data_IF_589510007300
#
_entry.id   IF_589510007300
#
_cell.length_a   1.000
_cell.length_b   1.000
_cell.length_c   1.000
_cell.angle_alpha   90.00
_cell.angle_beta   90.00
_cell.angle_gamma   90.00
#
_symmetry.space_group_name_H-M   'P 1'
#
loop_
_entity.id
_entity.type
_entity.pdbx_description
1 polymer ?
#
# COMPACT_ATOMS: atom_id res chain seq x y z
N UNK A 1 13.27 11.30 -3.10
CA UNK A 1 13.01 9.68 -1.44
C UNK A 1 12.71 9.01 -3.34
N UNK A 2 13.12 7.61 -3.40
CA UNK A 2 12.80 7.03 -4.27
C UNK A 2 11.63 6.30 -4.19
N UNK A 3 10.98 5.30 -5.25
CA UNK A 3 9.95 4.86 -5.36
C UNK A 3 9.94 3.72 -5.31
N UNK A 4 9.29 2.48 -5.30
CA UNK A 4 10.28 1.09 -5.82
C UNK A 4 10.36 0.57 -6.60
N UNK A 5 10.41 1.33 -7.98
CA UNK A 5 11.38 0.95 -8.79
C UNK A 5 12.69 1.57 -9.27
N UNK A 6 13.43 2.19 -7.84
CA UNK A 6 14.23 2.62 -7.84
C UNK A 6 14.27 4.23 -8.52
N UNK A 7 13.29 4.90 -9.08
CA UNK A 7 13.24 5.97 -9.89
C UNK A 7 12.65 7.94 -8.73
N UNK A 8 12.46 8.40 -9.08
CA UNK A 8 12.09 9.64 -7.79
C UNK A 8 10.67 8.93 -7.74
N UNK A 9 10.25 9.42 -6.62
CA UNK A 9 8.89 8.63 -5.66
C UNK A 9 8.13 9.76 -6.71
N UNK A 10 6.66 9.57 -7.19
CA UNK A 10 6.12 10.85 -7.71
C UNK A 10 4.70 10.61 -6.92
N UNK A 11 4.18 12.06 -7.09
CA UNK A 11 2.90 12.37 -6.48
C UNK A 11 1.47 11.42 -6.89
N UNK A 12 1.03 10.70 -5.19
CA UNK A 12 0.36 10.10 -5.25
C UNK A 12 -1.00 10.66 -5.94
N UNK A 13 -1.62 12.14 -5.05
CA UNK A 13 -2.58 13.13 -5.68
C UNK A 13 -2.25 12.89 -7.20
N UNK A 14 -3.39 13.30 -7.63
CA UNK A 14 -3.93 13.33 -9.10
C UNK A 14 -3.65 14.71 -9.47
N UNK A 15 -3.01 15.20 -10.13
CA UNK A 15 -2.79 16.37 -10.88
C UNK A 15 -3.68 17.54 -11.19
N UNK A 16 -3.08 18.51 -10.90
CA UNK A 16 -4.03 19.64 -11.06
C UNK A 16 -5.31 19.62 -9.90
N UNK A 17 -5.23 18.54 -8.71
CA UNK A 17 -6.28 18.48 -7.66
C UNK A 17 -6.29 19.24 -6.35
N UNK A 18 -7.28 19.73 -6.14
CA UNK A 18 -7.33 20.63 -4.83
C UNK A 18 -7.62 20.13 -3.60
N UNK A 19 -7.59 18.70 -4.00
CA UNK A 19 -8.12 17.47 -2.59
C UNK A 19 -6.79 17.97 -2.09
N UNK A 20 -6.78 17.72 -0.34
CA UNK A 20 -6.22 17.85 0.87
C UNK A 20 -6.28 16.74 1.57
N UNK A 21 -7.87 15.40 1.16
CA UNK A 21 -8.13 14.58 2.24
C UNK A 21 -6.90 13.19 2.16
N UNK A 22 -5.89 13.00 1.46
CA UNK A 22 -5.48 11.90 1.15
C UNK A 22 -4.34 11.42 1.46
N UNK A 23 -3.64 11.74 3.30
CA UNK A 23 -2.73 11.25 4.00
C UNK A 23 -1.78 11.56 3.55
N UNK A 24 -1.43 11.93 2.37
CA UNK A 24 -0.19 12.54 1.49
C UNK A 24 0.76 13.64 2.25
N UNK A 25 1.79 14.07 2.01
CA UNK A 25 3.01 14.84 2.66
C UNK A 25 2.03 16.38 1.52
N UNK A 26 2.63 17.49 2.02
CA UNK A 26 2.22 19.10 1.76
C UNK A 26 2.90 18.91 -0.39
N UNK A 27 3.50 17.95 -0.94
CA UNK A 27 3.50 17.68 -2.20
C UNK A 27 2.75 16.80 -2.88
N UNK A 28 1.56 16.40 -2.14
CA UNK A 28 0.80 14.81 -2.42
C UNK A 28 1.52 14.10 -2.78
N UNK A 29 2.99 13.30 -1.78
CA UNK A 29 3.32 11.93 -2.36
C UNK A 29 3.56 10.92 -0.93
N UNK A 30 3.32 9.69 -0.91
CA UNK A 30 2.86 8.97 0.02
C UNK A 30 4.49 8.44 0.75
N UNK A 31 5.26 9.69 1.11
CA UNK A 31 6.38 9.97 1.43
C UNK A 31 6.37 8.98 3.45
N UNK A 32 7.70 8.73 2.77
CA UNK A 32 8.29 7.94 4.45
C UNK A 32 8.27 9.28 5.26
N UNK A 33 7.66 9.36 6.45
CA UNK A 33 7.50 10.50 7.68
C UNK A 33 8.06 9.84 9.01
N UNK A 34 7.99 8.74 8.92
CA UNK A 34 9.13 8.29 9.81
C UNK A 34 7.88 8.46 11.50
N UNK A 35 8.58 8.55 12.70
CA UNK A 35 7.80 8.52 13.72
C UNK A 35 6.08 9.02 14.04
N UNK A 36 6.20 10.37 13.05
CA UNK A 36 5.44 11.29 12.59
C UNK A 36 4.18 10.64 11.69
N UNK A 37 4.56 9.62 11.42
CA UNK A 37 3.13 8.50 10.76
C UNK A 37 3.62 7.34 11.32
N UNK A 38 2.71 7.15 12.44
CA UNK A 38 2.86 5.04 12.92
C UNK A 38 1.68 4.37 11.97
N UNK A 39 0.97 5.61 11.42
CA UNK A 39 -0.02 4.43 10.10
C UNK A 39 1.07 4.13 8.97
N UNK A 40 2.01 4.79 9.00
CA UNK A 40 3.14 4.62 7.58
C UNK A 40 1.96 4.58 6.06
N UNK A 41 1.24 5.47 5.99
CA UNK A 41 0.71 5.48 4.99
C UNK A 41 1.35 5.90 3.34
N UNK A 42 1.92 5.23 2.91
CA UNK A 42 2.92 4.58 2.24
C UNK A 42 2.68 4.03 0.47
N UNK A 43 1.09 3.20 0.78
CA UNK A 43 0.35 2.78 -0.32
C UNK A 43 0.02 3.56 -0.74
N UNK A 44 0.45 4.32 -2.37
CA UNK A 44 -0.73 5.00 -3.24
C UNK A 44 -1.47 4.42 -3.62
N UNK A 45 -2.29 4.29 -3.45
CA UNK A 45 -4.21 3.35 -3.79
C UNK A 45 -4.96 4.38 -4.39
N UNK A 46 -6.00 4.22 -5.64
CA UNK A 46 -6.65 4.43 -6.36
C UNK A 46 -7.97 3.92 -5.92
N UNK A 47 -9.03 5.00 -5.01
CA UNK A 47 -10.45 4.50 -4.70
C UNK A 47 -11.70 4.33 -6.36
N UNK A 48 -12.27 3.67 -6.20
CA UNK A 48 -12.89 3.05 -7.39
C UNK A 48 -14.06 2.51 -7.10
N UNK A 49 -15.33 2.21 -7.84
CA UNK A 49 -16.49 1.27 -7.51
C UNK A 49 -15.90 0.45 -6.68
N UNK A 50 -15.03 -0.79 -7.28
CA UNK A 50 -14.66 -1.73 -6.72
C UNK A 50 -14.39 -2.06 -5.02
N UNK A 51 -13.63 -0.78 -5.22
CA UNK A 51 -12.30 -0.78 -3.70
C UNK A 51 -13.36 0.40 -3.00
N UNK A 52 -14.17 1.01 -2.87
CA UNK A 52 -14.69 2.39 -2.04
C UNK A 52 -15.27 1.92 -1.26
N UNK A 53 -15.36 0.77 -0.22
CA UNK A 53 -15.42 0.23 0.78
C UNK A 53 -14.33 -0.20 1.61
N UNK A 54 -12.88 0.02 0.92
CA UNK A 54 -11.75 -0.13 1.65
C UNK A 54 -11.95 0.19 2.82
N UNK A 55 -12.05 1.48 4.04
CA UNK A 55 -12.27 2.01 4.92
C UNK A 55 -13.00 0.86 5.46
N UNK A 56 -13.84 0.79 5.62
CA UNK A 56 -15.21 -0.04 6.43
C UNK A 56 -14.49 -1.57 6.25
N UNK A 57 -14.25 -2.13 5.00
CA UNK A 57 -13.39 -3.29 4.93
C UNK A 57 -12.35 -3.48 5.82
N UNK A 58 -11.72 -2.30 6.35
CA UNK A 58 -10.75 -2.71 7.11
C UNK A 58 -11.30 -1.95 8.80
N UNK A 59 -12.56 -1.67 9.13
CA UNK A 59 -12.71 -1.62 10.46
C UNK A 59 -12.27 -0.13 10.93
N UNK A 60 -12.20 0.87 9.79
CA UNK A 60 -12.57 2.34 9.97
C UNK A 60 -13.94 2.89 9.87
N UNK A 61 -13.79 4.35 10.21
CA UNK A 61 -14.97 5.12 9.33
C UNK A 61 -14.51 4.86 7.96
N UNK A 62 -16.31 5.19 7.82
CA UNK A 62 -16.63 5.14 6.14
C UNK A 62 -16.08 5.87 5.16
N UNK A 63 -15.05 6.81 5.46
CA UNK A 63 -14.03 7.65 4.59
C UNK A 63 -13.56 7.46 3.05
N UNK A 64 -13.52 5.89 3.10
CA UNK A 64 -12.86 5.49 1.56
C UNK A 64 -14.18 5.71 0.69
N UNK A 65 -15.65 5.60 0.74
CA UNK A 65 -16.64 6.39 -0.32
C UNK A 65 -16.67 7.47 -0.70
N UNK A 66 -16.44 8.42 0.29
CA UNK A 66 -16.04 9.92 -0.13
C UNK A 66 -14.76 10.42 -0.78
N UNK A 67 -14.34 9.12 -1.02
CA UNK A 67 -12.79 9.43 -1.64
C UNK A 67 -12.80 8.79 -3.21
N UNK A 68 -13.62 7.92 -3.52
CA UNK A 68 -14.31 7.83 -4.51
C UNK A 68 -13.49 8.38 -6.28
N UNK A 69 -13.01 7.90 -7.28
CA UNK A 69 -12.09 8.49 -8.29
C UNK A 69 -10.96 9.29 -7.46
N UNK A 70 -10.51 9.00 -5.92
CA UNK A 70 -9.65 9.67 -6.16
C UNK A 70 -8.07 8.79 -5.41
N UNK A 71 -7.10 9.25 -5.04
CA UNK A 71 -5.88 8.47 -4.71
C UNK A 71 -6.08 8.65 -3.56
N UNK A 72 -5.73 7.72 -2.64
CA UNK A 72 -5.52 8.34 -0.97
C UNK A 72 -3.73 6.92 -0.63
N UNK A 73 -2.99 8.08 0.06
CA UNK A 73 -1.97 6.95 0.45
C UNK A 73 -2.59 6.07 2.06
N UNK A 74 -2.56 4.50 1.78
CA UNK A 74 -3.14 3.50 2.63
C UNK A 74 -1.82 3.61 3.83
N UNK A 75 -2.03 3.33 5.06
CA UNK A 75 -1.71 2.40 5.83
C UNK A 75 -1.21 0.56 4.98
N UNK A 76 0.18 0.60 5.73
CA UNK A 76 0.77 -0.48 4.90
C UNK A 76 -0.46 -1.93 6.17
N UNK A 77 -0.70 -1.93 7.22
CA UNK A 77 -1.54 -2.79 8.07
C UNK A 77 -3.05 -2.93 7.31
N UNK A 78 -3.29 -1.35 6.97
CA UNK A 78 -4.76 -1.38 6.79
C UNK A 78 -4.95 -1.88 5.35
N UNK A 79 -3.80 -2.02 4.29
CA UNK A 79 -3.80 -2.71 2.98
C UNK A 79 -3.49 -4.17 3.20
N UNK A 80 -2.19 -4.42 4.25
CA UNK A 80 -2.33 -6.16 4.21
C UNK A 80 -3.35 -6.70 4.65
N UNK A 81 -4.78 -6.22 5.56
CA UNK A 81 -5.51 -6.64 6.10
C UNK A 81 -6.75 -6.70 5.15
N UNK A 82 -6.96 -6.01 4.03
CA UNK A 82 -7.80 -5.41 3.25
C UNK A 82 -7.63 -7.18 2.22
N UNK A 83 -6.13 -6.96 1.77
CA UNK A 83 -5.74 -8.03 0.90
C UNK A 83 -6.13 -9.60 1.87
N UNK A 84 -5.55 -9.80 2.69
CA UNK A 84 -6.36 -11.14 3.97
C UNK A 84 -7.84 -11.10 3.10
N UNK A 85 -8.60 -10.30 3.80
CA UNK A 85 -9.78 -10.32 3.76
C UNK A 85 -10.39 -10.99 2.51
N UNK A 86 -9.82 -10.58 1.65
CA UNK A 86 -10.06 -10.80 -0.30
C UNK A 86 -9.60 -12.27 -0.44
N UNK A 87 -8.59 -12.66 0.21
CA UNK A 87 -7.99 -13.90 0.26
C UNK A 87 -8.88 -14.97 0.84
N UNK A 88 -9.45 -14.80 2.34
CA UNK A 88 -10.65 -15.71 2.66
C UNK A 88 -11.69 -15.75 2.15
N UNK A 89 -12.16 -14.80 1.56
CA UNK A 89 -13.52 -14.52 1.11
C UNK A 89 -14.16 -13.64 1.52
N UNK A 90 -13.70 -13.09 2.80
CA UNK A 90 -14.95 -12.22 3.27
C UNK A 90 -15.38 -11.10 2.14
N UNK A 91 -14.20 -10.30 1.84
CA UNK A 91 -14.76 -9.14 1.14
C UNK A 91 -14.70 -9.76 -0.67
N UNK A 92 -14.97 -9.32 -1.91
CA UNK A 92 -14.79 -9.23 -2.77
C UNK A 92 -13.12 -8.75 -3.82
N UNK A 93 -12.52 -9.53 -4.14
CA UNK A 93 -11.07 -9.43 -4.59
C UNK A 93 -11.07 -8.16 -5.36
N UNK A 94 -9.60 -7.22 -5.56
CA UNK A 94 -9.66 -6.55 -6.36
C UNK A 94 -8.56 -6.55 -7.16
N UNK A 95 -7.63 -5.44 -8.22
CA UNK A 95 -6.66 -5.77 -8.68
C UNK A 95 -6.46 -4.07 -9.28
N UNK A 96 -5.12 -3.92 -9.40
CA UNK A 96 -4.90 -2.76 -10.68
C UNK A 96 -5.40 -1.30 -9.67
N UNK A 97 -5.26 -1.17 -8.64
CA UNK A 97 -5.80 0.24 -7.53
C UNK A 97 -4.26 0.93 -6.98
N UNK A 98 -3.54 0.21 -7.26
CA UNK A 98 -1.82 0.63 -6.65
C UNK A 98 -1.51 1.54 -7.78
N UNK A 99 -0.87 2.78 -7.75
CA UNK A 99 0.07 3.27 -8.23
C UNK A 99 1.42 3.43 -7.95
N UNK A 100 2.12 2.59 -8.58
CA UNK A 100 3.22 2.04 -7.78
C UNK A 100 4.37 2.49 -8.01
N UNK A 101 4.90 4.25 -8.87
CA UNK A 101 5.72 5.07 -9.29
C UNK A 101 5.43 5.81 -7.64
N UNK A 102 4.25 5.76 -6.95
CA UNK A 102 3.98 6.79 -5.80
C UNK A 102 4.14 6.01 -4.37
N UNK A 103 4.21 4.99 -4.48
CA UNK A 103 4.70 3.99 -3.49
C UNK A 103 6.51 4.08 -3.22
N UNK A 104 6.76 4.47 -1.85
CA UNK A 104 8.21 4.37 -1.52
C UNK A 104 8.57 3.28 -1.34
N UNK A 105 10.27 3.35 -1.61
CA UNK A 105 11.06 1.76 -1.69
C UNK A 105 11.03 1.43 -0.02
N UNK A 106 10.65 2.68 1.10
CA UNK A 106 11.08 2.45 2.54
C UNK A 106 9.55 1.12 2.90
N UNK A 107 8.87 1.73 1.63
CA UNK A 107 7.34 0.54 2.14
C UNK A 107 7.24 -0.71 2.29
N UNK A 108 8.84 -1.16 1.42
CA UNK A 108 9.44 -2.68 1.08
C UNK A 108 10.60 -2.64 1.70
N UNK A 109 11.23 -2.29 3.61
CA UNK A 109 11.73 -2.31 4.60
C UNK A 109 11.99 -3.42 5.77
N UNK A 110 12.46 -3.38 6.16
CA UNK A 110 13.02 -4.33 7.53
C UNK A 110 12.06 -2.98 8.58
N UNK A 111 11.93 -1.99 8.36
CA UNK A 111 12.02 -0.81 9.49
C UNK A 111 10.35 -0.78 9.69
N UNK A 112 9.79 -1.44 8.53
CA UNK A 112 7.89 -1.12 8.52
C UNK A 112 7.23 -2.78 8.62
N UNK A 113 7.89 -3.96 8.50
CA UNK A 113 7.75 -5.42 8.77
C UNK A 113 6.48 -5.73 9.67
N UNK A 114 6.68 -4.99 11.14
CA UNK A 114 5.31 -4.92 12.00
C UNK A 114 4.22 -4.30 11.62
N UNK A 115 4.37 -3.18 10.68
CA UNK A 115 3.70 -2.55 9.88
C UNK A 115 2.92 -3.12 9.18
N UNK A 116 3.16 -4.15 8.15
CA UNK A 116 2.79 -4.86 7.51
C UNK A 116 1.91 -5.58 8.35
N UNK A 117 2.19 -6.47 9.38
CA UNK A 117 1.55 -7.74 9.76
C UNK A 117 0.07 -7.18 10.88
N UNK A 118 0.29 -5.78 11.43
CA UNK A 118 -0.28 -5.18 12.36
C UNK A 118 -0.88 -4.15 12.32
N UNK A 119 -2.31 -3.83 12.17
CA UNK A 119 -2.92 -2.93 11.99
C UNK A 119 -4.23 -2.13 13.12
N UNK A 120 -5.44 -2.82 13.08
CA UNK A 120 -6.47 -2.52 14.13
C UNK A 120 -6.83 -3.62 15.23
N UNK A 121 -6.19 -4.64 15.60
CA UNK A 121 -6.34 -5.92 15.82
C UNK A 121 -7.89 -6.41 15.48
N UNK A 122 -7.87 -6.27 14.69
CA UNK A 122 -9.08 -7.24 13.99
C UNK A 122 -7.80 -8.30 12.91
N UNK A 123 -6.67 -8.59 12.80
CA UNK A 123 -6.27 -9.38 12.23
C UNK A 123 -6.26 -10.80 13.06
N UNK A 124 -6.28 -11.66 12.28
CA UNK A 124 -6.29 -12.96 12.87
C UNK A 124 -5.00 -13.16 13.63
N UNK A 125 -4.45 -13.23 14.59
CA UNK A 125 -3.30 -13.21 15.48
C UNK A 125 -2.24 -14.79 15.38
N UNK A 126 -2.94 -15.70 14.29
CA UNK A 126 -2.56 -17.00 14.08
C UNK A 126 -1.84 -16.67 12.33
N UNK A 127 -2.61 -15.49 12.03
CA UNK A 127 -2.62 -15.25 10.46
C UNK A 127 -1.29 -13.78 10.29
N UNK A 128 -0.66 -12.84 11.26
CA UNK A 128 -0.50 -12.44 10.67
C UNK A 128 0.81 -11.79 9.96
N UNK A 129 1.43 -13.31 9.89
CA UNK A 129 2.57 -13.47 8.66
C UNK A 129 2.04 -13.90 7.08
N UNK A 130 0.77 -14.46 7.60
CA UNK A 130 0.29 -14.76 6.12
C UNK A 130 -0.59 -13.41 5.53
N UNK A 131 -1.35 -13.01 6.05
CA UNK A 131 -1.41 -11.27 6.14
C UNK A 131 -0.58 -10.62 5.48
N UNK A 132 0.65 -10.53 5.71
CA UNK A 132 1.97 -9.31 5.26
C UNK A 132 2.60 -9.88 4.42
N UNK A 133 2.09 -11.33 4.00
CA UNK A 133 3.01 -12.32 3.15
C UNK A 133 2.35 -12.23 1.96
N UNK A 134 1.24 -12.14 2.09
CA UNK A 134 -0.42 -12.10 0.82
C UNK A 134 -0.18 -10.37 0.21
N UNK A 135 -0.47 -9.82 0.97
CA UNK A 135 -0.34 -8.53 1.06
C UNK A 135 1.13 -7.77 0.36
N UNK A 136 2.13 -8.20 0.64
CA UNK A 136 3.34 -8.57 -0.13
C UNK A 136 3.05 -8.59 -1.77
N UNK A 137 2.41 -9.72 -1.89
CA UNK A 137 3.00 -10.78 -2.86
C UNK A 137 1.92 -10.01 -3.86
N UNK A 138 0.55 -9.27 -3.60
CA UNK A 138 -0.54 -9.13 -4.30
C UNK A 138 0.47 -7.33 -4.74
N UNK A 139 0.94 -6.80 -3.47
CA UNK A 139 1.73 -5.43 -4.23
C UNK A 139 2.65 -5.41 -5.20
N UNK A 140 3.61 -6.41 -5.17
CA UNK A 140 4.86 -6.83 -5.70
C UNK A 140 4.08 -7.55 -7.30
N UNK A 141 3.31 -8.05 -7.24
CA UNK A 141 2.49 -8.37 -8.63
C UNK A 141 2.09 -7.26 -9.46
N UNK A 142 1.15 -6.76 -8.35
CA UNK A 142 0.62 -5.49 -9.20
C UNK A 142 1.40 -4.28 -9.79
N UNK A 143 2.84 -4.06 -8.98
CA UNK A 143 3.70 -2.80 -9.37
C UNK A 143 4.36 -4.24 -10.74
N UNK A 144 4.34 -4.96 -10.88
CA UNK A 144 5.53 -5.45 -11.70
C UNK A 144 4.65 -5.75 -13.17
N UNK A 145 3.50 -5.36 -12.68
CA UNK A 145 2.92 -5.00 -14.19
C UNK A 145 3.10 -3.22 -14.52
N UNK A 146 3.22 -2.66 -14.06
CA UNK A 146 3.77 -1.32 -14.14
C UNK A 146 5.06 -0.80 -14.37
N UNK A 147 6.24 -1.26 -13.90
CA UNK A 147 7.37 -1.46 -14.76
C UNK A 147 7.19 -1.16 -15.69
N UNK A 148 8.34 0.04 -16.28
CA UNK A 148 8.12 0.65 -17.93
C UNK A 148 9.54 -0.12 -18.07
N UNK A 149 10.60 -0.21 -17.51
CA UNK A 149 11.83 -1.01 -18.11
C UNK A 149 12.40 -2.50 -17.10
N UNK A 150 13.49 -2.97 -17.33
CA UNK A 150 13.70 -3.70 -17.07
C UNK A 150 14.60 -3.31 -15.48
N UNK A 151 15.13 -2.21 -15.66
CA UNK A 151 15.51 -1.57 -14.60
C UNK A 151 15.02 -1.56 -13.24
N UNK A 152 13.51 -0.78 -13.44
CA UNK A 152 12.53 -0.42 -12.61
C UNK A 152 11.98 -2.23 -11.92
N UNK A 153 11.81 -3.61 -13.02
CA UNK A 153 11.24 -4.92 -12.70
C UNK A 153 12.14 -5.41 -11.48
N UNK A 154 13.72 -5.22 -11.69
CA UNK A 154 15.33 -5.55 -11.24
C UNK A 154 15.02 -4.98 -9.88
N UNK A 155 14.74 -3.44 -9.60
CA UNK A 155 14.86 -2.76 -8.50
C UNK A 155 14.00 -3.23 -7.36
N UNK A 156 12.15 -3.50 -8.08
CA UNK A 156 11.09 -4.19 -7.69
C UNK A 156 11.28 -5.38 -6.75
N UNK A 157 12.09 -6.39 -8.10
CA UNK A 157 12.31 -7.81 -7.67
C UNK A 157 13.02 -8.08 -5.85
N UNK A 158 14.64 -7.18 -6.30
CA UNK A 158 14.99 -6.86 -5.26
C UNK A 158 14.44 -6.39 -4.07
N UNK A 159 13.81 -5.62 -3.99
CA UNK A 159 12.95 -5.52 -2.64
C UNK A 159 11.98 -6.41 -1.98
N UNK A 160 10.88 -6.89 -3.13
CA UNK A 160 10.72 -7.83 -2.77
C UNK A 160 11.10 -9.04 -2.22
N UNK A 161 11.96 -9.60 -2.99
CA UNK A 161 12.80 -10.83 -2.52
C UNK A 161 13.33 -10.59 -1.08
N UNK A 162 14.25 -9.31 -1.01
CA UNK A 162 14.62 -8.77 0.86
C UNK A 162 13.57 -8.68 1.93
N UNK A 163 12.60 -8.76 1.16
CA UNK A 163 11.06 -8.61 2.10
C UNK A 163 10.95 -9.96 2.82
N UNK A 164 11.07 -10.79 1.43
CA UNK A 164 10.82 -12.60 1.74
C UNK A 164 11.90 -12.71 2.81
N UNK A 165 13.07 -12.37 2.42
CA UNK A 165 14.38 -13.18 3.42
C UNK A 165 14.61 -12.91 4.68
N UNK A 166 14.04 -11.52 4.82
CA UNK A 166 13.49 -11.40 6.42
C UNK A 166 13.16 -12.14 7.41
N UNK A 167 12.34 -13.20 6.78
CA UNK A 167 11.59 -14.19 7.19
C UNK A 167 12.09 -15.60 7.49
N UNK A 168 12.97 -15.65 6.44
CA UNK A 168 13.99 -17.11 6.26
C UNK A 168 15.42 -17.22 7.80
#
# INVERSE_FOLDING_TARGET
MKNIFGTDLVACRKSNSQDQRGSWDTQGMCSDRGARDPGVHQICFSVRDDTENFSEATYQSDWSRDRKDKHHCMCLGAYSLYKQRQKIGEIPETDNELKCHAIPESALSEKYLKNWAKWNGHEREYQLHENYMHALDQLCTQCAEQAETESEASSLRNLCDRMLAFES
#
